data_IF_658410912167
#
_entry.id   IF_658410912167
#
_cell.length_a   1.000
_cell.length_b   1.000
_cell.length_c   1.000
_cell.angle_alpha   90.00
_cell.angle_beta   90.00
_cell.angle_gamma   90.00
#
_symmetry.space_group_name_H-M   'P 1'
#
loop_
_entity.id
_entity.type
_entity.pdbx_description
1 polymer ?
#
# COMPACT_ATOMS: atom_id res chain seq x y z
N UNK A 1 8.16 9.07 -14.38
CA UNK A 1 7.50 9.11 -13.30
C UNK A 1 7.67 10.83 -13.54
N UNK A 2 6.53 11.64 -13.35
CA UNK A 2 6.11 12.97 -13.40
C UNK A 2 6.58 13.54 -12.10
N UNK A 3 7.72 14.66 -12.18
CA UNK A 3 8.40 15.52 -11.20
C UNK A 3 7.26 16.70 -11.04
N UNK A 4 6.50 17.27 -10.24
CA UNK A 4 5.88 18.64 -9.54
C UNK A 4 6.55 19.89 -9.72
N UNK A 5 6.35 20.96 -9.82
CA UNK A 5 6.98 22.02 -9.68
C UNK A 5 6.44 22.67 -8.38
N UNK A 6 7.14 23.33 -7.36
CA UNK A 6 6.89 23.94 -6.31
C UNK A 6 5.91 24.57 -6.28
N UNK A 7 4.97 24.94 -6.98
CA UNK A 7 3.76 25.68 -6.90
C UNK A 7 2.53 25.18 -7.48
N UNK A 8 2.74 23.39 -7.93
CA UNK A 8 1.55 22.78 -8.23
C UNK A 8 0.58 22.62 -6.85
N UNK A 9 -0.33 22.29 -7.06
CA UNK A 9 -1.42 22.47 -5.84
C UNK A 9 -2.32 21.07 -6.42
N UNK A 10 -2.26 20.32 -5.97
CA UNK A 10 -3.26 19.10 -6.64
C UNK A 10 -3.95 18.97 -5.22
N UNK A 11 -5.16 18.54 -5.35
CA UNK A 11 -6.20 17.85 -4.71
C UNK A 11 -5.69 16.64 -4.37
N UNK A 12 -6.57 15.76 -3.05
CA UNK A 12 -5.99 14.44 -2.85
C UNK A 12 -6.57 13.56 -3.74
N UNK A 13 -7.77 14.49 -4.07
CA UNK A 13 -8.47 13.49 -5.34
C UNK A 13 -7.39 13.37 -6.67
N UNK A 14 -6.78 14.74 -6.80
CA UNK A 14 -6.15 14.24 -8.24
C UNK A 14 -4.89 13.21 -7.82
N UNK A 15 -4.22 13.37 -6.65
CA UNK A 15 -2.93 12.87 -6.34
C UNK A 15 -3.42 11.09 -6.18
N UNK A 16 -4.49 10.95 -5.25
CA UNK A 16 -5.13 9.32 -5.57
C UNK A 16 -5.34 8.65 -6.94
N UNK A 17 -5.91 9.33 -7.90
CA UNK A 17 -5.83 9.03 -9.07
C UNK A 17 -5.38 8.53 -9.92
N UNK A 18 -4.08 9.77 -9.84
CA UNK A 18 -3.20 9.35 -10.62
C UNK A 18 -2.41 8.24 -10.05
N UNK A 19 -2.54 7.92 -8.72
CA UNK A 19 -2.07 6.77 -8.06
C UNK A 19 -2.64 5.42 -8.22
N UNK A 20 -3.81 5.52 -8.15
CA UNK A 20 -4.44 4.60 -8.83
C UNK A 20 -4.78 4.17 -10.17
N UNK A 21 -4.80 5.37 -11.65
CA UNK A 21 -4.41 4.71 -12.81
C UNK A 21 -3.07 3.75 -12.77
N UNK A 22 -2.29 4.39 -12.03
CA UNK A 22 -0.36 4.13 -11.85
C UNK A 22 -0.88 2.36 -11.78
N UNK A 23 -1.20 1.84 -10.74
CA UNK A 23 -2.08 0.74 -9.78
C UNK A 23 -2.49 -0.24 -10.68
N UNK A 24 -3.56 0.33 -11.27
CA UNK A 24 -4.43 -0.57 -11.91
C UNK A 24 -3.60 -0.48 -13.63
N UNK A 25 -3.31 0.29 -14.19
CA UNK A 25 -2.58 0.00 -15.12
C UNK A 25 -1.30 -1.16 -15.03
N UNK A 26 -0.33 -0.80 -14.29
CA UNK A 26 0.43 -2.11 -13.75
C UNK A 26 0.03 -3.40 -13.24
N UNK A 27 -0.92 -3.36 -12.62
CA UNK A 27 -1.84 -4.72 -12.39
C UNK A 27 -2.31 -5.22 -13.64
N UNK A 28 -2.26 -4.54 -14.61
CA UNK A 28 -3.52 -5.40 -15.81
C UNK A 28 -1.85 -5.54 -17.02
N UNK A 29 -1.17 -4.93 -17.16
CA UNK A 29 0.44 -5.11 -18.04
C UNK A 29 0.46 -6.28 -17.39
N UNK A 30 0.49 -7.23 -15.80
CA UNK A 30 0.82 -8.58 -15.51
C UNK A 30 -0.69 -9.45 -15.73
N UNK A 31 -1.56 -9.42 -15.99
CA UNK A 31 -2.66 -10.00 -15.92
C UNK A 31 -2.45 -10.90 -17.40
N UNK A 32 -2.39 -12.01 -17.76
CA UNK A 32 -1.71 -12.65 -18.40
C UNK A 32 -0.43 -13.10 -18.64
N UNK A 33 0.39 -12.46 -17.87
CA UNK A 33 1.79 -12.84 -17.81
C UNK A 33 2.03 -14.10 -16.68
N UNK A 34 1.41 -14.17 -15.72
CA UNK A 34 1.42 -15.06 -14.71
C UNK A 34 -0.39 -15.09 -14.46
N UNK A 35 -0.76 -16.95 -14.13
CA UNK A 35 -1.82 -17.63 -14.12
C UNK A 35 -1.81 -17.01 -12.20
N UNK A 36 -1.67 -16.77 -11.71
CA UNK A 36 -2.21 -16.88 -10.47
C UNK A 36 -2.29 -15.16 -9.93
N UNK A 37 -1.71 -14.42 -10.75
CA UNK A 37 -2.15 -13.12 -10.65
C UNK A 37 -3.31 -12.78 -11.32
N UNK A 38 -3.38 -13.47 -12.63
CA UNK A 38 -4.75 -13.77 -13.41
C UNK A 38 -5.65 -13.62 -12.50
N UNK A 39 -5.59 -14.99 -11.61
CA UNK A 39 -6.71 -15.79 -10.66
C UNK A 39 -6.77 -14.81 -9.97
N UNK A 40 -6.05 -14.40 -9.11
CA UNK A 40 -6.50 -13.60 -8.58
C UNK A 40 -6.51 -12.10 -8.45
N UNK A 41 -5.91 -11.74 -9.60
CA UNK A 41 -7.12 -10.26 -10.43
C UNK A 41 -8.73 -10.45 -10.43
N UNK A 42 -8.98 -11.76 -10.51
CA UNK A 42 -10.67 -11.68 -10.93
C UNK A 42 -11.39 -12.37 -10.27
N UNK A 43 -10.91 -13.44 -9.56
CA UNK A 43 -11.28 -14.20 -8.46
C UNK A 43 -11.30 -13.56 -7.17
N UNK A 44 -12.53 -13.94 -6.53
CA UNK A 44 -13.00 -13.66 -4.51
C UNK A 44 -11.41 -15.30 -4.39
N UNK A 45 -11.05 -14.69 -3.41
CA UNK A 45 -10.38 -15.64 -2.29
C UNK A 45 -10.67 -15.67 -1.12
N UNK A 46 -9.87 -16.96 0.01
CA UNK A 46 -10.29 -17.04 0.97
C UNK A 46 -8.70 -17.19 1.39
N UNK A 47 -8.85 -16.29 2.84
CA UNK A 47 -7.06 -16.44 3.25
C UNK A 47 -7.56 -16.37 4.95
N UNK A 48 -6.98 -17.64 5.23
CA UNK A 48 -7.18 -17.84 6.91
C UNK A 48 -8.62 -17.41 7.34
N UNK A 49 -9.41 -18.37 6.75
CA UNK A 49 -10.83 -18.34 6.91
C UNK A 49 -11.82 -16.81 6.88
N UNK A 50 -11.07 -16.14 6.34
CA UNK A 50 -11.35 -14.75 6.28
C UNK A 50 -11.68 -14.38 4.28
N UNK A 51 -12.85 -14.15 3.69
CA UNK A 51 -13.43 -13.64 2.26
C UNK A 51 -13.33 -12.89 1.92
N UNK A 52 -12.31 -12.62 0.53
CA UNK A 52 -11.93 -11.42 0.08
C UNK A 52 -12.11 -11.25 -1.56
N UNK A 53 -12.23 -9.77 -1.75
CA UNK A 53 -13.09 -9.43 -3.09
C UNK A 53 -11.67 -9.85 -3.56
N UNK A 54 -11.74 -9.90 -5.10
CA UNK A 54 -10.96 -9.98 -6.38
C UNK A 54 -10.07 -8.63 -6.59
N UNK A 55 -8.84 -8.17 -6.97
CA UNK A 55 -8.28 -6.98 -7.00
C UNK A 55 -9.22 -6.32 -7.72
N UNK A 56 -9.83 -6.75 -8.95
CA UNK A 56 -10.64 -5.91 -9.50
C UNK A 56 -11.38 -5.60 -8.80
N UNK A 57 -12.47 -6.21 -8.38
CA UNK A 57 -13.40 -5.66 -7.16
C UNK A 57 -13.26 -4.64 -6.32
N UNK A 58 -11.90 -4.79 -5.87
CA UNK A 58 -11.19 -3.84 -4.81
C UNK A 58 -11.20 -2.47 -5.95
N UNK A 59 -10.83 -2.76 -6.72
CA UNK A 59 -9.77 -1.46 -7.53
C UNK A 59 -11.36 -0.50 -8.32
N UNK A 60 -12.53 -0.97 -8.51
CA UNK A 60 -13.66 -0.54 -8.88
C UNK A 60 -14.63 0.00 -7.50
N UNK A 61 -14.05 -0.60 -6.59
CA UNK A 61 -14.76 0.22 -5.16
C UNK A 61 -13.79 1.48 -4.88
N UNK A 62 -12.71 1.19 -4.70
CA UNK A 62 -11.54 2.57 -4.62
C UNK A 62 -11.52 3.36 -5.63
N UNK A 63 -12.04 3.10 -6.50
CA UNK A 63 -12.42 4.45 -7.74
C UNK A 63 -13.56 4.65 -7.28
N UNK A 64 -15.12 4.37 -7.52
CA UNK A 64 -15.84 4.96 -6.50
C UNK A 64 -15.49 5.76 -5.17
N UNK A 65 -14.82 5.68 -4.01
CA UNK A 65 -14.66 6.22 -3.25
C UNK A 65 -13.75 7.63 -3.33
N UNK A 66 -12.63 7.19 -4.64
CA UNK A 66 -12.17 8.39 -4.73
C UNK A 66 -12.95 9.43 -5.78
N UNK A 67 -13.82 8.91 -6.58
CA UNK A 67 -14.40 9.68 -7.35
C UNK A 67 -15.68 10.46 -6.53
N UNK A 68 -16.19 9.99 -5.48
CA UNK A 68 -17.50 10.54 -4.56
C UNK A 68 -16.95 11.61 -4.28
N UNK A 69 -18.04 12.35 -4.15
CA UNK A 69 -18.22 13.83 -3.26
C UNK A 69 -17.80 14.00 -1.66
N UNK A 70 -16.59 13.69 -1.47
CA UNK A 70 -15.98 14.02 -0.39
C UNK A 70 -15.82 15.32 -0.40
N UNK A 71 -15.73 16.40 0.94
CA UNK A 71 -14.87 17.75 1.00
C UNK A 71 -13.44 17.54 0.75
N UNK A 72 -12.84 16.76 1.90
CA UNK A 72 -11.86 16.39 2.17
C UNK A 72 -11.24 15.87 0.89
N UNK A 73 -11.48 15.17 -0.27
CA UNK A 73 -10.62 14.64 -1.51
C UNK A 73 -10.65 15.99 -2.29
N UNK A 74 -11.52 17.05 -2.09
CA UNK A 74 -11.25 18.28 -2.92
C UNK A 74 -10.60 19.16 -2.29
N UNK A 75 -10.10 19.13 -1.31
CA UNK A 75 -8.62 20.09 -0.51
C UNK A 75 -8.00 20.20 -1.39
N UNK A 76 -7.39 21.49 -1.64
CA UNK A 76 -6.23 21.70 -2.33
C UNK A 76 -4.77 21.17 -1.40
N UNK A 77 -4.04 20.10 -2.01
CA UNK A 77 -2.67 20.35 -0.88
C UNK A 77 -1.38 20.76 -1.89
N UNK A 78 -0.61 21.91 -1.13
CA UNK A 78 0.60 21.96 -2.14
C UNK A 78 1.61 20.83 -2.03
N UNK A 79 2.18 20.66 -3.43
CA UNK A 79 3.33 19.44 -2.86
C UNK A 79 3.79 20.14 -2.10
N UNK A 80 5.32 18.90 -1.52
CA UNK A 80 6.01 19.04 -0.86
C UNK A 80 7.33 18.61 -1.71
N UNK A 81 8.62 18.75 -0.79
CA UNK A 81 9.67 18.08 -1.21
C UNK A 81 9.70 16.67 -0.57
N UNK A 82 9.42 15.29 -0.70
CA UNK A 82 8.95 14.45 -0.30
C UNK A 82 10.38 13.96 -0.13
N UNK A 83 10.69 12.86 0.67
CA UNK A 83 11.81 11.90 1.21
C UNK A 83 11.85 10.74 -0.18
N UNK A 84 10.58 10.54 -0.54
CA UNK A 84 10.14 9.64 -1.67
C UNK A 84 10.33 8.54 -1.77
N UNK A 85 11.24 7.61 -0.55
CA UNK A 85 11.04 5.91 -0.20
C UNK A 85 11.11 5.93 1.61
N UNK A 86 10.19 6.35 2.01
CA UNK A 86 10.29 6.52 3.69
C UNK A 86 9.69 5.13 4.02
N UNK A 87 10.65 4.10 4.10
CA UNK A 87 10.27 2.85 4.67
C UNK A 87 11.45 2.23 5.64
N UNK A 88 10.84 1.53 6.94
CA UNK A 88 11.61 1.15 7.66
C UNK A 88 12.85 0.90 7.96
N UNK A 89 13.39 0.09 6.49
CA UNK A 89 14.70 0.33 6.01
C UNK A 89 15.71 1.27 5.74
N UNK A 90 14.73 2.63 5.95
CA UNK A 90 15.06 3.96 5.29
C UNK A 90 14.98 5.09 6.40
N UNK A 91 14.86 4.38 7.87
CA UNK A 91 14.36 5.01 8.91
C UNK A 91 15.73 4.47 9.87
N UNK A 92 16.33 5.35 10.14
CA UNK A 92 17.47 5.08 11.38
C UNK A 92 17.03 5.67 12.84
N UNK A 93 17.36 5.05 13.69
CA UNK A 93 16.85 5.56 15.32
C UNK A 93 17.90 5.22 16.08
N UNK A 94 18.07 5.90 17.18
CA UNK A 94 19.07 5.23 18.43
C UNK A 94 18.26 6.02 19.67
N UNK A 95 16.65 5.30 19.66
CA UNK A 95 16.22 5.94 20.84
C UNK A 95 15.31 7.15 21.19
N UNK A 96 16.21 7.89 20.72
CA UNK A 96 16.36 9.31 20.63
C UNK A 96 15.46 10.35 19.75
N UNK A 97 16.52 10.19 18.55
CA UNK A 97 16.48 10.35 17.61
C UNK A 97 16.13 9.69 16.66
N UNK A 98 15.03 10.48 15.38
CA UNK A 98 14.95 9.55 14.33
C UNK A 98 15.66 10.40 12.95
N UNK A 99 15.86 9.62 12.39
CA UNK A 99 16.92 9.95 11.15
C UNK A 99 16.18 9.31 9.53
N UNK A 100 15.78 9.89 8.85
CA UNK A 100 15.40 8.96 7.06
C UNK A 100 16.69 9.49 6.48
N UNK A 101 17.00 8.44 6.27
CA UNK A 101 18.78 8.22 5.03
C UNK A 101 18.03 7.51 3.66
N UNK A 102 18.61 7.75 2.67
CA UNK A 102 18.37 7.38 1.18
C UNK A 102 17.10 8.52 0.63
N UNK A 103 17.21 9.42 0.62
CA UNK A 103 16.00 10.33 0.19
C UNK A 103 16.13 10.16 -1.65
N UNK A 104 15.32 9.18 -2.33
CA UNK A 104 15.01 8.17 -3.33
C UNK A 104 13.95 10.01 -3.82
N UNK A 105 13.49 10.67 -3.57
CA UNK A 105 12.98 11.79 -4.46
C UNK A 105 13.80 12.80 -4.63
N UNK A 106 15.34 12.71 -5.02
CA UNK A 106 15.99 13.00 -5.61
C UNK A 106 17.06 12.70 -6.52
N UNK A 107 16.16 12.43 -7.60
CA UNK A 107 17.01 11.60 -8.97
C UNK A 107 17.63 12.95 -9.51
N UNK A 108 19.10 13.07 -9.12
CA UNK A 108 19.94 13.78 -10.00
C UNK A 108 19.33 15.50 -10.40
N UNK A 109 18.56 15.75 -11.11
CA UNK A 109 17.99 17.24 -11.63
C UNK A 109 16.56 17.24 -11.22
N UNK A 110 15.53 16.46 -10.45
CA UNK A 110 14.46 17.06 -10.65
C UNK A 110 14.04 17.09 -9.14
N UNK A 111 13.58 18.06 -8.84
CA UNK A 111 12.64 18.25 -7.18
C UNK A 111 12.17 17.48 -7.32
N UNK A 112 11.61 16.15 -6.06
CA UNK A 112 10.31 15.51 -6.21
C UNK A 112 9.36 16.40 -5.37
N UNK A 113 8.61 17.09 -6.01
CA UNK A 113 7.50 17.73 -5.52
C UNK A 113 5.93 17.08 -5.63
N UNK A 114 5.68 16.06 -4.35
CA UNK A 114 4.56 15.24 -4.11
C UNK A 114 3.51 15.56 -3.03
N UNK A 115 2.39 15.22 -3.47
CA UNK A 115 1.38 14.87 -1.79
C UNK A 115 2.09 14.34 -0.84
N UNK A 116 2.17 14.69 0.51
CA UNK A 116 2.46 14.52 1.59
C UNK A 116 2.22 13.10 1.26
N UNK A 117 0.85 12.76 1.06
CA UNK A 117 0.41 10.69 1.03
C UNK A 117 0.83 10.13 0.41
N UNK A 118 2.29 10.44 -0.28
CA UNK A 118 3.23 9.74 -1.07
C UNK A 118 3.93 9.24 0.24
N UNK A 119 4.37 9.96 0.67
CA UNK A 119 5.51 9.54 1.56
C UNK A 119 4.76 8.66 3.09
N UNK A 120 3.50 9.48 3.30
CA UNK A 120 2.80 8.36 4.11
C UNK A 120 2.58 7.30 3.98
N UNK A 121 1.93 6.81 2.32
CA UNK A 121 1.59 6.17 2.35
C UNK A 121 2.46 5.28 1.69
N UNK A 122 4.01 5.58 1.95
CA UNK A 122 5.24 4.07 1.81
C UNK A 122 5.86 4.23 3.23
N UNK A 123 5.05 5.36 4.57
CA UNK A 123 5.16 4.45 5.64
C UNK A 123 4.08 3.13 6.03
N UNK A 124 3.17 3.44 5.28
CA UNK A 124 1.95 2.20 5.64
C UNK A 124 2.08 1.28 5.07
N UNK A 125 2.59 1.91 3.70
CA UNK A 125 2.80 -0.12 2.71
C UNK A 125 3.55 -1.00 3.41
N UNK A 126 5.17 -0.02 4.04
CA UNK A 126 6.09 -1.02 4.62
C UNK A 126 5.85 -1.66 5.78
N UNK A 127 5.02 0.04 7.27
CA UNK A 127 5.05 -0.64 8.58
C UNK A 127 3.50 -1.33 8.96
N UNK A 128 2.75 -0.67 7.85
CA UNK A 128 1.55 -1.11 8.28
C UNK A 128 1.06 -2.88 7.36
N UNK A 129 1.32 -2.62 5.98
CA UNK A 129 1.43 -3.71 4.96
C UNK A 129 2.58 -4.65 5.33
N UNK A 130 3.42 -4.31 6.04
CA UNK A 130 4.48 -5.77 6.06
C UNK A 130 5.52 -5.84 4.55
N UNK A 131 5.53 -4.59 3.75
CA UNK A 131 6.16 -5.11 2.56
C UNK A 131 7.68 -5.48 2.77
N UNK A 132 8.45 -4.55 3.89
CA UNK A 132 9.80 -5.12 3.80
C UNK A 132 9.74 -6.90 4.94
N UNK A 133 8.52 -6.80 5.16
CA UNK A 133 8.69 -8.55 5.82
C UNK A 133 7.79 -9.65 4.81
N UNK A 134 7.06 -9.30 4.00
CA UNK A 134 7.03 -9.99 2.36
C UNK A 134 8.60 -9.91 1.95
N UNK A 135 9.31 -9.18 1.39
CA UNK A 135 10.04 -9.02 0.53
C UNK A 135 11.62 -9.58 1.39
N UNK A 136 11.85 -9.28 2.30
CA UNK A 136 12.50 -10.45 3.63
C UNK A 136 11.93 -11.65 3.21
N UNK A 137 10.95 -12.49 3.19
CA UNK A 137 10.46 -14.05 2.90
C UNK A 137 10.12 -14.02 4.41
N UNK A 138 8.98 -13.19 5.23
CA UNK A 138 9.08 -13.77 6.46
C UNK A 138 7.41 -14.21 6.50
N UNK A 139 7.26 -14.40 5.16
CA UNK A 139 5.95 -14.74 5.36
C UNK A 139 5.94 -15.86 4.32
N UNK A 140 5.20 -17.22 4.84
CA UNK A 140 4.46 -18.61 4.23
C UNK A 140 3.35 -18.67 3.82
N UNK A 141 3.16 -19.25 2.84
CA UNK A 141 1.56 -19.58 1.85
C UNK A 141 1.65 -21.09 1.64
N UNK A 142 0.37 -21.30 2.03
CA UNK A 142 -0.32 -22.81 1.18
C UNK A 142 -1.53 -22.85 0.81
N UNK A 143 -1.86 -23.31 -0.61
CA UNK A 143 -3.05 -23.31 -0.80
C UNK A 143 -4.02 -25.30 -0.81
N UNK A 144 -5.20 -25.27 -0.05
CA UNK A 144 -5.58 -27.03 0.39
C UNK A 144 -6.88 -27.23 -0.80
N UNK A 145 -6.68 -26.37 -1.79
CA UNK A 145 -7.67 -26.80 -2.99
C UNK A 145 -8.90 -25.67 -2.90
N UNK A 146 -9.16 -25.72 -1.22
CA UNK A 146 -10.18 -24.03 -1.54
C UNK A 146 -9.74 -22.58 -0.50
N UNK A 147 -9.08 -22.90 0.48
CA UNK A 147 -8.77 -21.80 0.79
C UNK A 147 -6.88 -21.41 1.38
N UNK A 148 -6.05 -20.29 1.42
CA UNK A 148 -4.90 -19.89 0.93
C UNK A 148 -5.23 -19.93 2.67
N UNK A 149 -3.84 -20.71 2.74
CA UNK A 149 -3.18 -20.25 4.39
C UNK A 149 -1.98 -19.33 4.72
N UNK A 150 -1.60 -18.14 5.29
CA UNK A 150 -1.39 -17.44 5.57
C UNK A 150 0.05 -16.93 6.71
N UNK A 151 0.79 -17.31 6.90
CA UNK A 151 1.62 -17.49 8.23
C UNK A 151 2.54 -16.44 8.29
N UNK A 152 3.09 -15.39 9.15
CA UNK A 152 4.45 -14.68 9.06
C UNK A 152 5.27 -15.76 10.32
N UNK A 153 6.47 -15.99 9.52
CA UNK A 153 8.15 -16.27 10.60
C UNK A 153 7.81 -15.10 11.77
N UNK A 154 7.56 -15.51 13.15
CA UNK A 154 8.12 -14.84 14.21
C UNK A 154 7.26 -13.66 14.13
N UNK A 155 7.02 -13.51 15.33
CA UNK A 155 6.05 -12.17 16.13
C UNK A 155 6.76 -11.01 16.32
N UNK A 156 6.08 -9.66 15.66
CA UNK A 156 6.90 -8.68 15.97
C UNK A 156 5.90 -7.08 15.87
N UNK A 157 6.05 -6.48 17.29
CA UNK A 157 5.79 -5.28 17.72
C UNK A 157 4.27 -4.97 17.27
N UNK A 158 3.58 -4.88 18.37
CA UNK A 158 2.11 -3.83 18.16
C UNK A 158 2.00 -3.21 17.23
N UNK A 159 1.28 -2.85 16.12
CA UNK A 159 1.42 -2.64 14.87
C UNK A 159 -0.05 -0.83 15.29
N UNK A 160 -1.15 -2.04 16.11
CA UNK A 160 -1.91 -1.15 16.40
C UNK A 160 -1.22 0.92 16.94
N UNK A 161 -0.17 1.05 17.79
CA UNK A 161 0.02 1.84 17.86
C UNK A 161 0.32 2.75 16.08
N UNK A 162 0.91 2.17 15.35
CA UNK A 162 1.20 3.31 14.28
C UNK A 162 -0.25 3.70 13.69
N UNK A 163 -0.96 2.53 13.63
CA UNK A 163 -2.65 3.08 13.11
C UNK A 163 -3.61 4.16 14.09
N UNK A 164 -3.21 4.35 15.95
CA UNK A 164 -3.64 5.25 16.17
C UNK A 164 -3.13 6.47 15.96
N UNK A 165 -1.75 6.38 15.51
CA UNK A 165 -1.32 7.53 15.19
C UNK A 165 -1.21 8.59 13.94
N UNK A 166 -1.56 7.29 12.88
CA UNK A 166 -2.06 7.63 11.60
C UNK A 166 -3.71 8.29 11.48
N UNK A 167 -4.79 7.61 12.60
CA UNK A 167 -6.10 7.89 12.91
C UNK A 167 -6.20 9.08 13.74
N UNK A 168 -5.28 9.08 14.86
CA UNK A 168 -5.33 10.48 15.48
C UNK A 168 -4.98 11.75 15.15
N UNK A 169 -4.05 11.83 14.01
CA UNK A 169 -3.45 13.01 13.59
C UNK A 169 -4.02 13.64 12.53
N UNK A 170 -5.31 12.90 11.45
CA UNK A 170 -5.85 14.12 10.73
C UNK A 170 -7.21 13.24 10.26
N UNK A 171 -8.35 14.64 10.30
CA UNK A 171 -9.05 13.94 9.63
C UNK A 171 -8.79 14.13 8.11
N UNK A 172 -8.51 12.74 7.61
CA UNK A 172 -7.74 12.28 6.59
C UNK A 172 -7.18 11.00 6.80
N UNK A 173 -6.45 10.40 7.53
CA UNK A 173 -5.46 9.37 7.99
C UNK A 173 -6.41 8.14 6.90
N UNK A 174 -7.59 8.38 6.58
CA UNK A 174 -7.57 6.76 5.88
C UNK A 174 -7.41 6.85 4.39
N UNK A 175 -6.86 8.09 3.77
CA UNK A 175 -6.59 8.46 2.47
C UNK A 175 -4.89 7.92 2.47
N UNK A 176 -4.29 8.30 3.72
CA UNK A 176 -2.62 7.53 3.74
C UNK A 176 -2.80 6.42 3.62
N UNK A 177 -4.10 5.21 4.17
CA UNK A 177 -3.99 4.04 3.63
C UNK A 177 -4.37 3.69 2.87
N UNK A 178 -5.23 4.32 1.88
CA UNK A 178 -5.77 4.40 0.28
C UNK A 178 -4.01 4.08 -0.71
N UNK A 179 -3.59 5.42 -0.30
CA UNK A 179 -2.57 5.11 -0.92
C UNK A 179 -1.29 4.40 -0.49
N UNK A 180 -1.40 3.88 1.03
CA UNK A 180 0.11 2.93 1.19
C UNK A 180 -1.06 1.32 0.13
N UNK A 181 -2.02 0.77 0.27
CA UNK A 181 -3.22 0.05 0.23
C UNK A 181 -2.23 -0.07 -1.40
N UNK A 182 -2.91 0.98 -2.55
CA UNK A 182 -2.32 1.21 -4.01
C UNK A 182 -0.96 0.93 -4.31
N UNK A 183 -0.32 1.92 -3.43
CA UNK A 183 1.59 1.19 -3.54
C UNK A 183 2.15 -0.11 -3.23
N UNK A 184 1.58 -0.30 -2.19
CA UNK A 184 2.22 -1.93 -2.55
C UNK A 184 1.42 -2.82 -3.63
N UNK A 185 0.08 -2.86 -4.18
CA UNK A 185 -0.54 -3.32 -4.73
C UNK A 185 0.32 -2.88 -6.22
N UNK A 186 0.69 -1.84 -6.42
CA UNK A 186 1.20 -1.05 -7.64
C UNK A 186 2.59 -1.34 -7.63
N UNK A 187 3.40 -2.14 -7.30
CA UNK A 187 4.81 -2.02 -6.78
C UNK A 187 4.69 -3.94 -7.38
N UNK A 188 3.66 -4.62 -7.19
CA UNK A 188 3.94 -6.06 -7.80
C UNK A 188 4.49 -6.64 -8.98
N UNK A 189 3.78 -6.10 -9.85
CA UNK A 189 4.62 -5.96 -11.12
C UNK A 189 6.17 -6.24 -11.66
N UNK A 190 6.86 -5.47 -10.33
CA UNK A 190 8.76 -5.17 -10.32
C UNK A 190 8.98 -6.65 -9.88
N UNK A 191 8.08 -7.64 -8.83
CA UNK A 191 8.17 -9.04 -7.90
C UNK A 191 8.10 -10.35 -8.80
N UNK A 192 7.28 -10.35 -10.11
CA UNK A 192 6.87 -11.37 -10.52
C UNK A 192 7.54 -12.38 -10.43
N UNK A 193 8.85 -12.74 -10.82
CA UNK A 193 10.08 -13.61 -10.92
C UNK A 193 10.28 -13.97 -9.13
N UNK A 194 9.70 -13.60 -8.11
CA UNK A 194 10.48 -14.06 -7.11
C UNK A 194 9.22 -14.83 -5.93
N UNK A 195 10.39 -15.56 -5.62
CA UNK A 195 9.89 -17.04 -4.55
C UNK A 195 8.36 -15.84 -3.83
N UNK A 196 8.49 -15.14 -3.40
CA UNK A 196 7.62 -14.72 -2.23
C UNK A 196 6.83 -14.26 -2.65
N UNK A 197 6.26 -14.21 -4.30
CA UNK A 197 5.30 -13.41 -5.38
C UNK A 197 3.93 -13.74 -4.60
N UNK A 198 3.90 -15.20 -4.07
CA UNK A 198 2.69 -15.91 -4.02
C UNK A 198 2.39 -14.58 -2.30
N UNK A 199 2.85 -14.96 -1.11
CA UNK A 199 2.33 -14.16 -0.10
C UNK A 199 2.36 -12.40 -0.62
N UNK A 200 3.22 -11.96 -1.66
CA UNK A 200 3.11 -10.51 -2.13
C UNK A 200 1.30 -10.45 -2.59
N UNK A 201 1.15 -11.06 -3.17
CA UNK A 201 0.01 -11.02 -3.85
C UNK A 201 -1.23 -11.43 -2.94
N UNK A 202 -1.43 -12.32 -2.13
CA UNK A 202 -2.79 -12.77 -0.27
C UNK A 202 -2.24 -11.37 -0.06
N UNK A 203 -1.25 -10.58 0.42
CA UNK A 203 -1.26 -9.56 1.40
C UNK A 203 -1.94 -8.27 0.62
N UNK A 204 -1.69 -8.17 -0.51
CA UNK A 204 -1.99 -7.04 -1.46
C UNK A 204 -3.43 -7.17 -1.50
N UNK A 205 -4.09 -8.38 -1.69
CA UNK A 205 -5.07 -8.80 -1.64
C UNK A 205 -6.12 -7.92 -0.17
N UNK A 206 -5.03 -8.22 0.58
CA UNK A 206 -5.97 -8.00 2.08
C UNK A 206 -5.79 -6.54 2.33
N UNK A 207 -4.90 -5.81 1.96
CA UNK A 207 -4.38 -4.63 2.47
C UNK A 207 -5.76 -3.71 1.21
N UNK A 208 -5.32 -3.62 0.19
CA UNK A 208 -6.94 -3.27 -0.67
C UNK A 208 -8.37 -3.44 -0.42
N UNK A 209 -8.81 -4.83 0.68
CA UNK A 209 -10.12 -4.77 0.73
C UNK A 209 -9.77 -4.46 2.13
N UNK A 210 -8.83 -3.88 3.05
CA UNK A 210 -8.80 -3.15 4.22
C UNK A 210 -9.18 -2.03 3.76
N UNK A 211 -8.64 -1.34 2.72
CA UNK A 211 -9.34 -0.03 2.50
C UNK A 211 -10.73 0.77 2.12
N UNK A 212 -11.19 -0.63 1.70
CA UNK A 212 -12.63 -0.50 1.34
C UNK A 212 -13.43 -0.92 2.37
N UNK A 213 -12.82 -1.52 3.38
CA UNK A 213 -13.92 -2.04 4.53
C UNK A 213 -13.21 -1.19 5.94
N UNK A 214 -13.18 0.07 6.23
CA UNK A 214 -13.13 0.69 7.03
C UNK A 214 -13.05 0.26 8.63
N UNK A 215 -13.73 -0.66 8.84
CA UNK A 215 -13.81 -1.64 10.18
C UNK A 215 -12.60 -2.38 10.52
N UNK A 216 -12.11 -3.11 9.06
CA UNK A 216 -11.18 -4.06 8.86
C UNK A 216 -9.51 -3.41 9.20
N UNK A 217 -9.79 -2.15 9.61
CA UNK A 217 -8.03 -1.83 10.00
C UNK A 217 -7.14 -2.54 10.51
N UNK A 218 -7.87 -3.48 11.97
CA UNK A 218 -6.97 -4.20 12.44
C UNK A 218 -6.11 -5.35 11.84
N UNK A 219 -4.87 -5.59 12.31
CA UNK A 219 -4.40 -6.57 11.69
C UNK A 219 -4.11 -7.43 12.67
N UNK A 220 -4.70 -8.74 12.67
CA UNK A 220 -4.90 -10.39 13.49
C UNK A 220 -3.97 -10.95 12.37
N UNK A 221 -2.59 -11.44 12.90
CA UNK A 221 -2.03 -12.53 11.77
C UNK A 221 -2.51 -13.50 13.40
N UNK A 222 -2.43 -15.06 12.42
CA UNK A 222 -2.49 -16.38 13.28
C UNK A 222 -0.98 -16.37 14.00
N UNK A 223 -0.77 -16.57 14.77
CA UNK A 223 0.50 -16.69 15.13
C UNK A 223 0.54 -18.61 15.66
N UNK A 224 1.80 -18.89 15.42
CA UNK A 224 1.98 -20.26 15.99
C UNK A 224 3.00 -20.09 17.18
#
# INVERSE_FOLDING_TARGET
MHSFKSNVVLSQREWLTYLFKQTSNRIMSYCGKNPLINKLTYDSVVINDNAYLSIMSCLQRIEHIISGHCTLLASPQKAILCHGDPHAGNIMTNGKDVKLIDPRGRFINSNAWFSPLYDEGKIIHDVFFEYSNIVSGKFRSFYDGKKWYLQQENNHYNLNKTLDYFRQKTAGGWLSYISGALLLAGVLPFHYQRSWLQEFLLISIIALNRVINPQTYHLTWNHK
#
